data_IF_628726312912
#
_entry.id   IF_628726312912
#
_cell.length_a   1.000
_cell.length_b   1.000
_cell.length_c   1.000
_cell.angle_alpha   90.00
_cell.angle_beta   90.00
_cell.angle_gamma   90.00
#
_symmetry.space_group_name_H-M   'P 1'
#
loop_
_entity.id
_entity.type
_entity.pdbx_description
1 polymer ?
#
# COMPACT_ATOMS: atom_id res chain seq x y z
N UNK A 1 -11.94 3.83 -3.63
CA UNK A 1 -12.29 3.74 -4.72
C UNK A 1 -11.16 3.56 -6.12
N UNK A 2 -11.63 3.01 -7.22
CA UNK A 2 -11.15 2.65 -7.95
C UNK A 2 -11.90 2.23 -9.30
N UNK A 3 -11.44 2.27 -10.97
CA UNK A 3 -12.23 1.34 -11.68
C UNK A 3 -12.22 -0.29 -10.99
N UNK A 4 -11.51 -0.73 -9.98
CA UNK A 4 -11.67 -2.16 -9.85
C UNK A 4 -12.80 -2.36 -8.76
N UNK A 5 -13.03 -1.29 -7.86
CA UNK A 5 -13.96 -0.84 -6.71
C UNK A 5 -14.69 0.44 -6.09
N UNK A 6 -15.54 -0.01 -6.10
CA UNK A 6 -16.89 1.36 -6.10
C UNK A 6 -16.60 1.39 -4.92
N UNK A 7 -17.18 3.01 -4.33
CA UNK A 7 -17.54 3.13 -2.95
C UNK A 7 -18.37 2.11 -2.10
N UNK A 8 -19.57 2.08 -2.83
CA UNK A 8 -20.19 1.06 -1.81
C UNK A 8 -21.21 1.65 -0.86
N UNK A 9 -21.20 1.05 0.39
CA UNK A 9 -22.29 1.75 1.20
C UNK A 9 -23.80 1.76 1.14
N UNK A 10 -24.31 2.09 2.10
CA UNK A 10 -25.94 2.85 1.74
C UNK A 10 -26.38 3.83 0.97
N UNK A 11 -26.23 4.09 0.22
CA UNK A 11 -27.22 5.61 0.08
C UNK A 11 -25.68 6.85 0.02
N UNK A 12 -26.63 7.62 0.40
CA UNK A 12 -25.85 9.02 1.12
C UNK A 12 -24.78 9.07 1.99
N UNK A 13 -24.83 7.69 2.87
CA UNK A 13 -24.13 7.77 4.25
C UNK A 13 -22.85 7.85 3.63
N UNK A 14 -21.37 8.18 4.26
CA UNK A 14 -20.38 8.43 3.92
C UNK A 14 -19.88 9.33 2.92
N UNK A 15 -20.85 10.24 2.64
CA UNK A 15 -20.64 11.56 1.74
C UNK A 15 -19.06 11.92 1.39
N UNK A 16 -18.03 11.62 2.10
CA UNK A 16 -16.45 12.01 2.42
C UNK A 16 -15.79 11.16 1.18
N UNK A 17 -16.16 10.22 0.59
CA UNK A 17 -15.78 9.08 -0.18
C UNK A 17 -16.72 9.23 -1.94
N UNK A 18 -17.93 9.77 -1.51
CA UNK A 18 -18.14 9.95 -2.78
C UNK A 18 -17.70 10.51 -4.07
N UNK A 19 -16.66 11.70 -3.61
CA UNK A 19 -16.02 12.78 -4.56
C UNK A 19 -15.13 11.64 -5.24
N UNK A 20 -14.32 10.91 -4.43
CA UNK A 20 -13.30 10.06 -5.26
C UNK A 20 -13.86 9.15 -6.14
N UNK A 21 -15.12 8.49 -5.79
CA UNK A 21 -15.27 7.66 -7.04
C UNK A 21 -15.95 8.94 -8.42
N UNK A 22 -16.44 9.56 -8.00
CA UNK A 22 -17.25 10.88 -9.25
C UNK A 22 -16.02 11.08 -9.65
N UNK A 23 -14.72 11.72 -9.05
CA UNK A 23 -13.86 12.71 -9.50
C UNK A 23 -14.61 14.26 -9.93
N UNK A 24 -15.20 14.23 -8.57
CA UNK A 24 -15.77 15.66 -8.75
C UNK A 24 -16.22 16.26 -7.22
N UNK A 25 -15.82 17.17 -7.32
CA UNK A 25 -16.03 18.05 -5.63
C UNK A 25 -14.75 17.38 -4.76
N UNK A 26 -13.98 17.60 -5.19
CA UNK A 26 -12.47 17.33 -4.32
C UNK A 26 -11.94 18.36 -3.42
N UNK A 27 -11.98 18.63 -2.17
CA UNK A 27 -11.30 19.88 -1.63
C UNK A 27 -10.27 19.55 -0.90
N UNK A 28 -9.09 20.25 -0.62
CA UNK A 28 -8.46 20.20 0.53
C UNK A 28 -8.75 20.19 1.58
N UNK A 29 -9.97 20.13 1.84
CA UNK A 29 -10.72 19.69 2.83
C UNK A 29 -11.95 18.79 3.41
N UNK A 30 -11.38 17.67 2.45
CA UNK A 30 -12.67 16.71 2.34
C UNK A 30 -12.02 15.36 3.41
N UNK A 31 -12.38 15.18 4.31
CA UNK A 31 -12.12 14.24 5.76
C UNK A 31 -11.22 13.16 5.32
N UNK A 32 -11.29 12.35 4.47
CA UNK A 32 -10.14 11.18 3.75
C UNK A 32 -8.89 12.00 3.61
N UNK A 33 -9.01 12.79 3.25
CA UNK A 33 -7.61 13.86 2.38
C UNK A 33 -6.89 14.21 3.83
N UNK A 34 -7.84 15.04 4.52
CA UNK A 34 -7.08 15.67 5.99
C UNK A 34 -6.56 15.20 6.61
N UNK A 35 -7.39 13.86 7.23
CA UNK A 35 -6.67 12.38 7.87
C UNK A 35 -5.45 12.27 7.22
N UNK A 36 -5.56 11.62 6.09
CA UNK A 36 -4.53 11.27 5.99
C UNK A 36 -2.94 11.96 5.23
N UNK A 37 -3.20 13.33 5.63
CA UNK A 37 -2.12 14.35 5.68
C UNK A 37 -1.88 14.36 7.09
N UNK A 38 -2.90 14.47 7.97
CA UNK A 38 -2.24 14.80 9.49
C UNK A 38 -1.48 13.07 10.02
N UNK A 39 -1.89 12.20 9.32
CA UNK A 39 -1.61 10.41 9.83
C UNK A 39 -0.30 10.73 9.24
N UNK A 40 -0.27 10.95 8.06
CA UNK A 40 1.47 10.66 7.88
C UNK A 40 2.28 11.68 8.12
N UNK A 41 2.02 13.30 8.58
CA UNK A 41 3.04 13.82 9.16
C UNK A 41 3.34 13.56 10.40
N UNK A 42 2.14 13.26 11.06
CA UNK A 42 2.12 12.92 12.38
C UNK A 42 3.13 11.91 12.65
N UNK A 43 3.16 10.75 11.81
CA UNK A 43 4.10 9.56 11.81
C UNK A 43 5.63 9.67 11.62
N UNK A 44 5.85 10.66 10.44
CA UNK A 44 6.98 11.84 9.90
C UNK A 44 7.61 12.07 11.47
N UNK A 45 7.35 13.06 12.03
CA UNK A 45 7.63 13.49 13.46
C UNK A 45 7.70 12.90 14.51
N UNK A 46 6.81 11.77 14.63
CA UNK A 46 7.21 10.53 15.45
C UNK A 46 8.69 9.88 14.89
N UNK A 47 9.07 9.76 13.84
CA UNK A 47 10.55 9.18 13.19
C UNK A 47 11.52 10.28 13.44
N UNK A 48 11.17 11.47 12.95
CA UNK A 48 12.14 12.82 13.38
C UNK A 48 12.84 12.92 14.29
N UNK A 49 11.42 12.42 15.92
CA UNK A 49 11.80 12.53 17.19
C UNK A 49 12.90 11.38 17.54
N UNK A 50 12.30 10.29 17.17
CA UNK A 50 13.19 8.89 16.97
C UNK A 50 14.43 8.88 16.71
N UNK A 51 15.07 9.59 15.60
CA UNK A 51 15.88 9.92 14.77
C UNK A 51 16.90 11.21 15.90
N UNK A 52 16.22 12.30 16.50
CA UNK A 52 17.08 12.97 17.45
C UNK A 52 17.56 12.07 18.56
N UNK A 53 16.56 11.68 19.19
CA UNK A 53 17.06 10.80 20.61
C UNK A 53 17.79 9.30 20.57
N UNK A 54 17.88 9.07 18.92
CA UNK A 54 19.33 7.72 18.32
C UNK A 54 20.10 8.09 18.36
N UNK A 55 20.54 9.62 17.62
CA UNK A 55 21.66 10.44 17.59
C UNK A 55 21.94 10.55 19.35
N UNK A 56 21.10 11.46 19.80
CA UNK A 56 21.90 11.99 21.41
C UNK A 56 22.00 10.90 22.14
N UNK A 57 21.56 9.90 22.39
CA UNK A 57 21.35 9.08 23.38
C UNK A 57 21.79 7.48 22.86
N UNK A 58 21.38 7.05 21.57
CA UNK A 58 21.90 5.79 21.09
C UNK A 58 22.72 4.96 20.98
N UNK A 59 24.24 5.49 21.07
CA UNK A 59 25.15 4.81 21.30
C UNK A 59 25.52 4.48 22.81
N UNK A 60 24.87 5.25 23.76
CA UNK A 60 25.33 5.14 25.11
C UNK A 60 24.68 4.47 25.82
N UNK A 61 23.15 3.84 25.23
CA UNK A 61 21.93 3.06 25.59
C UNK A 61 21.91 1.51 25.21
N UNK A 62 22.01 1.48 23.82
CA UNK A 62 22.34 0.46 22.82
C UNK A 62 23.80 -0.28 22.53
N UNK A 63 24.50 1.11 22.58
CA UNK A 63 25.91 0.49 21.84
C UNK A 63 25.70 0.89 20.15
N UNK A 64 26.88 0.50 19.28
CA UNK A 64 27.17 1.83 17.71
C UNK A 64 26.14 0.70 16.73
N UNK A 65 26.64 -0.69 17.08
CA UNK A 65 25.74 -1.78 16.23
C UNK A 65 24.22 -1.39 16.07
N UNK A 66 23.59 -1.33 17.08
CA UNK A 66 21.79 -1.52 16.92
C UNK A 66 21.55 0.00 17.06
N UNK A 67 22.20 1.21 17.82
CA UNK A 67 21.89 2.27 17.29
C UNK A 67 21.82 2.44 15.68
N UNK A 68 23.21 2.00 14.94
CA UNK A 68 22.88 2.04 13.84
C UNK A 68 21.71 1.47 12.80
N UNK A 69 21.00 0.15 13.81
CA UNK A 69 20.41 -0.65 13.04
C UNK A 69 18.86 0.21 13.21
N UNK A 70 18.57 0.89 14.44
CA UNK A 70 17.19 1.24 14.70
C UNK A 70 16.90 2.74 14.22
N UNK A 71 18.36 3.69 13.73
CA UNK A 71 18.41 4.50 12.71
C UNK A 71 18.07 3.84 11.35
N UNK A 72 18.66 2.96 10.46
CA UNK A 72 18.21 2.62 9.53
C UNK A 72 16.59 2.14 10.03
N UNK A 73 15.98 1.36 10.40
CA UNK A 73 14.40 1.11 10.50
C UNK A 73 13.72 2.69 10.55
N UNK A 74 13.98 3.41 11.26
CA UNK A 74 13.61 4.76 11.36
C UNK A 74 13.35 5.45 9.98
N UNK A 75 14.47 6.11 9.38
CA UNK A 75 14.46 5.95 7.91
C UNK A 75 14.02 5.44 7.06
N UNK A 76 13.65 3.81 7.20
CA UNK A 76 12.70 3.64 6.52
C UNK A 76 11.65 3.30 6.59
N UNK A 77 10.86 3.85 7.76
CA UNK A 77 9.88 4.62 7.81
C UNK A 77 9.32 5.57 7.72
N UNK A 78 9.99 5.83 8.14
CA UNK A 78 10.24 8.23 7.47
C UNK A 78 10.07 7.89 5.95
N UNK A 79 10.99 7.33 5.26
CA UNK A 79 10.64 6.76 3.31
C UNK A 79 9.51 6.24 2.99
N UNK A 80 8.62 5.27 4.02
CA UNK A 80 7.63 4.59 3.65
C UNK A 80 6.87 5.87 4.09
N UNK A 81 6.30 6.43 5.45
CA UNK A 81 5.33 7.42 4.93
C UNK A 81 5.49 8.83 4.19
N UNK A 82 6.67 8.99 3.83
CA UNK A 82 6.71 10.36 2.62
C UNK A 82 6.48 9.59 1.37
N UNK A 83 6.83 8.36 0.90
CA UNK A 83 6.70 7.74 -0.56
C UNK A 83 4.61 7.67 -0.52
N UNK A 84 3.99 7.69 0.35
CA UNK A 84 2.93 7.39 0.57
C UNK A 84 2.12 9.00 0.47
N UNK A 85 2.78 9.92 1.04
CA UNK A 85 2.25 11.21 0.80
C UNK A 85 2.63 11.70 -0.58
N UNK A 86 4.00 11.60 -0.66
CA UNK A 86 4.35 12.46 -2.36
C UNK A 86 3.56 11.49 -3.66
N UNK A 87 2.75 10.02 -3.57
CA UNK A 87 1.78 10.10 -4.07
C UNK A 87 0.80 10.16 -4.44
N UNK A 88 -0.13 10.74 -3.12
CA UNK A 88 -1.10 11.42 -3.33
C UNK A 88 -1.19 12.94 -3.41
N UNK A 89 -0.45 13.47 -2.88
CA UNK A 89 0.02 14.89 -3.05
C UNK A 89 0.73 15.65 -3.67
N UNK A 90 1.94 14.79 -3.76
CA UNK A 90 2.65 15.13 -5.18
C UNK A 90 4.16 16.28 -4.36
N UNK A 91 3.78 17.33 -4.25
CA UNK A 91 4.49 18.60 -3.45
C UNK A 91 4.12 18.66 -2.16
N UNK A 92 4.97 18.51 -1.13
CA UNK A 92 4.90 18.29 -0.07
C UNK A 92 6.27 18.57 0.91
N UNK A 93 6.29 19.52 1.85
CA UNK A 93 7.35 19.80 2.57
C UNK A 93 8.20 18.79 3.03
N UNK A 94 9.49 18.72 2.68
CA UNK A 94 10.47 18.28 3.80
C UNK A 94 10.72 18.20 5.10
N UNK A 95 10.42 17.91 5.86
CA UNK A 95 10.75 17.80 7.25
C UNK A 95 11.68 16.42 7.70
N UNK A 96 12.74 17.01 7.83
CA UNK A 96 14.17 16.21 8.78
C UNK A 96 14.17 16.26 10.06
N UNK A 97 14.81 15.08 10.87
CA UNK A 97 15.17 15.22 11.98
C UNK A 97 15.95 17.21 11.90
N UNK A 98 16.66 17.28 11.22
CA UNK A 98 17.29 18.51 11.80
C UNK A 98 16.45 19.94 11.41
N UNK A 99 15.51 19.35 10.78
CA UNK A 99 13.77 21.17 10.50
C UNK A 99 13.71 20.47 12.23
N UNK A 100 13.36 19.20 12.40
CA UNK A 100 12.50 18.64 13.85
C UNK A 100 13.31 19.39 14.97
N UNK A 101 14.58 19.57 15.03
CA UNK A 101 15.45 19.71 16.10
C UNK A 101 15.75 20.98 15.94
N UNK A 102 15.56 21.87 14.76
CA UNK A 102 15.82 22.98 15.30
C UNK A 102 14.37 23.58 15.08
N UNK A 103 13.17 23.34 15.12
CA UNK A 103 12.07 23.75 15.74
C UNK A 103 11.72 24.53 14.08
N UNK A 104 12.29 24.56 13.26
CA UNK A 104 11.86 25.53 11.60
C UNK A 104 10.99 24.96 10.60
N UNK A 105 9.71 23.96 11.26
CA UNK A 105 8.98 23.53 10.56
C UNK A 105 8.40 23.96 9.27
N UNK A 106 7.81 25.66 10.63
CA UNK A 106 6.96 26.65 9.90
C UNK A 106 7.55 27.06 8.26
N UNK A 107 8.59 27.09 8.25
CA UNK A 107 9.81 27.61 7.03
C UNK A 107 9.59 26.83 6.21
N UNK A 108 9.34 25.53 6.20
CA UNK A 108 9.60 24.23 4.92
C UNK A 108 8.04 24.50 4.42
N UNK A 109 8.37 24.55 3.04
CA UNK A 109 7.29 25.01 1.97
C UNK A 109 7.11 23.72 1.02
N UNK A 110 5.52 23.53 0.52
CA UNK A 110 5.48 22.68 -0.11
C UNK A 110 6.15 22.75 -1.38
N UNK A 111 6.44 23.48 -2.09
CA UNK A 111 7.23 24.02 -3.21
C UNK A 111 8.84 24.29 -3.23
N UNK A 112 9.51 23.55 -1.89
CA UNK A 112 10.75 23.97 -1.59
C UNK A 112 11.86 22.88 -2.69
N UNK A 113 11.16 21.67 -3.24
CA UNK A 113 11.87 20.57 -3.78
C UNK A 113 10.53 20.32 -4.50
N UNK A 114 11.92 20.06 -5.91
CA UNK A 114 10.75 18.96 -6.97
C UNK A 114 10.41 18.00 -6.55
N UNK A 115 9.93 16.94 -7.32
CA UNK A 115 9.31 15.62 -7.16
C UNK A 115 10.40 15.01 -7.48
N UNK A 116 11.22 14.76 -7.98
CA UNK A 116 12.35 13.80 -8.46
C UNK A 116 13.27 14.12 -7.06
N UNK A 117 13.44 15.85 -6.43
CA UNK A 117 14.02 16.24 -5.51
C UNK A 117 13.51 15.40 -3.72
N UNK A 118 12.55 15.40 -3.89
CA UNK A 118 11.48 14.20 -2.89
C UNK A 118 11.65 13.16 -2.74
N UNK A 119 11.77 12.25 -3.95
CA UNK A 119 12.09 10.82 -4.22
C UNK A 119 13.54 11.02 -3.78
N UNK A 120 14.75 11.77 -4.15
CA UNK A 120 15.99 11.18 -3.69
C UNK A 120 16.31 11.29 -2.33
N UNK A 121 15.34 12.07 -1.73
CA UNK A 121 15.52 12.21 -0.51
C UNK A 121 14.60 10.68 0.12
N UNK A 122 13.64 10.13 0.00
CA UNK A 122 13.32 9.10 0.32
C UNK A 122 14.02 8.10 -0.18
N UNK A 123 14.84 7.75 -1.61
CA UNK A 123 15.61 6.83 -1.86
C UNK A 123 16.85 6.89 -0.69
N UNK A 124 17.35 8.04 -0.48
CA UNK A 124 18.85 8.38 0.48
C UNK A 124 17.81 7.31 1.74
N UNK A 125 16.72 7.70 2.49
CA UNK A 125 16.31 6.77 3.53
C UNK A 125 16.17 5.19 3.12
N UNK A 126 15.92 4.86 2.16
CA UNK A 126 15.42 3.40 2.28
C UNK A 126 17.38 2.72 1.81
N UNK A 127 17.73 3.85 1.27
CA UNK A 127 19.30 3.31 0.73
C UNK A 127 19.91 3.00 2.28
N UNK A 128 19.83 3.67 3.14
CA UNK A 128 20.24 3.42 4.75
C UNK A 128 19.91 2.23 4.94
N UNK A 129 19.02 2.01 5.02
CA UNK A 129 18.01 1.14 4.99
C UNK A 129 18.62 -0.50 4.44
N UNK A 130 18.94 0.02 3.21
CA UNK A 130 19.20 -1.30 2.54
C UNK A 130 20.46 -1.42 2.72
N UNK A 131 21.75 -0.79 3.06
CA UNK A 131 23.04 -0.81 3.86
C UNK A 131 23.36 -1.74 4.75
N UNK A 132 22.08 -1.01 5.98
CA UNK A 132 22.41 -1.17 6.92
C UNK A 132 21.25 -2.78 7.48
N UNK A 133 20.53 -2.99 7.15
CA UNK A 133 19.43 -3.61 8.24
C UNK A 133 20.02 -5.44 7.48
N UNK A 134 19.73 -5.78 8.33
CA UNK A 134 20.00 -7.85 7.71
C UNK A 134 18.73 -7.72 7.14
N UNK A 135 19.34 -9.29 6.07
CA UNK A 135 17.93 -9.76 5.67
C UNK A 135 17.02 -10.28 6.40
N UNK A 136 16.90 -10.78 7.40
CA UNK A 136 15.83 -11.83 8.24
C UNK A 136 15.82 -10.99 9.30
N UNK A 137 14.45 -10.95 9.92
CA UNK A 137 14.61 -10.35 11.18
C UNK A 137 13.59 -11.40 12.24
N UNK A 138 14.24 -11.26 13.45
CA UNK A 138 13.16 -12.20 14.65
C UNK A 138 12.02 -11.95 14.66
N UNK A 139 11.76 -10.44 14.76
CA UNK A 139 10.46 -10.09 15.15
C UNK A 139 9.69 -9.96 13.57
N UNK A 140 8.22 -10.31 13.56
CA UNK A 140 7.56 -10.29 12.23
C UNK A 140 6.88 -8.77 12.24
N UNK A 141 7.53 -8.17 11.27
CA UNK A 141 6.51 -6.76 10.73
C UNK A 141 7.69 -5.65 11.31
N UNK A 142 9.02 -5.86 11.53
CA UNK A 142 10.22 -5.48 11.59
C UNK A 142 10.76 -5.47 10.32
N UNK A 143 11.04 -4.19 9.88
CA UNK A 143 11.95 -3.59 8.62
C UNK A 143 13.09 -4.43 8.12
N UNK A 144 13.39 -5.08 6.93
CA UNK A 144 14.68 -5.71 6.75
C UNK A 144 14.97 -5.11 5.68
N UNK A 145 16.09 -5.61 5.21
CA UNK A 145 17.54 -5.21 3.71
C UNK A 145 16.44 -5.62 2.62
N UNK A 146 15.45 -6.66 2.65
CA UNK A 146 14.83 -6.59 1.15
C UNK A 146 13.75 -6.26 1.54
N UNK A 147 12.76 -5.50 2.25
CA UNK A 147 12.22 -3.98 2.35
C UNK A 147 12.51 -3.24 1.72
N UNK A 148 13.65 -3.26 2.18
CA UNK A 148 13.68 -1.84 1.83
C UNK A 148 14.55 -1.77 0.37
N UNK A 149 14.96 -3.00 -0.81
CA UNK A 149 15.33 -3.15 -2.16
C UNK A 149 13.74 -3.09 -2.74
N UNK A 150 13.27 -3.16 -2.58
CA UNK A 150 11.43 -3.72 -2.55
C UNK A 150 10.67 -2.24 -2.76
N UNK A 151 11.35 -1.14 -1.54
CA UNK A 151 10.70 0.12 -1.88
C UNK A 151 11.97 0.67 -2.80
N UNK A 152 13.07 0.25 -2.90
CA UNK A 152 14.03 1.12 -3.98
C UNK A 152 13.30 0.93 -5.35
N UNK A 153 13.40 -0.07 -5.66
CA UNK A 153 12.28 -0.66 -7.19
C UNK A 153 11.53 0.16 -7.03
N UNK A 154 10.02 0.36 -6.36
CA UNK A 154 9.13 1.13 -6.34
C UNK A 154 9.61 2.45 -6.39
N UNK A 155 10.39 3.42 -5.96
CA UNK A 155 10.85 4.57 -6.13
C UNK A 155 11.82 4.64 -7.64
N UNK A 156 12.26 4.07 -7.98
CA UNK A 156 13.22 4.03 -9.48
C UNK A 156 11.86 4.12 -10.24
N UNK A 157 11.29 2.82 -10.13
CA UNK A 157 9.92 2.51 -11.27
C UNK A 157 9.00 4.25 -10.99
N UNK A 158 8.86 5.08 -10.15
CA UNK A 158 7.87 6.02 -10.29
C UNK A 158 8.92 7.03 -11.07
N UNK A 159 10.45 7.50 -10.44
CA UNK A 159 11.49 8.10 -11.48
C UNK A 159 11.61 7.92 -12.96
N UNK A 160 11.52 6.72 -13.43
CA UNK A 160 11.54 5.89 -14.57
C UNK A 160 10.39 6.67 -15.80
N UNK A 161 8.77 6.98 -14.78
CA UNK A 161 8.08 7.19 -15.64
C UNK A 161 7.78 8.86 -15.21
N UNK A 162 9.02 9.09 -14.37
CA UNK A 162 8.92 10.87 -14.31
C UNK A 162 7.87 11.87 -15.09
N UNK A 163 8.80 11.82 -16.12
CA UNK A 163 8.51 12.63 -16.96
C UNK A 163 6.76 13.06 -17.82
N UNK A 164 6.58 11.70 -17.62
CA UNK A 164 4.60 11.63 -18.04
C UNK A 164 4.16 12.19 -16.98
N UNK A 165 4.35 12.02 -15.93
CA UNK A 165 4.07 12.50 -14.25
C UNK A 165 3.79 14.13 -14.60
N UNK A 166 4.56 15.19 -14.80
CA UNK A 166 4.54 16.59 -15.21
C UNK A 166 3.74 17.01 -16.15
N UNK A 167 3.66 16.23 -17.21
CA UNK A 167 2.88 16.32 -18.40
C UNK A 167 1.77 16.17 -18.74
N UNK A 168 0.68 16.95 -19.19
CA UNK A 168 -0.64 16.65 -19.65
C UNK A 168 -0.78 15.78 -20.86
N UNK A 169 0.02 15.09 -21.47
CA UNK A 169 0.06 15.10 -22.90
C UNK A 169 0.35 13.52 -22.98
N UNK A 170 0.89 12.61 -21.15
CA UNK A 170 1.51 11.17 -20.81
C UNK A 170 2.57 10.86 -21.11
N UNK A 171 3.34 9.84 -20.90
CA UNK A 171 4.84 9.40 -20.87
C UNK A 171 5.49 9.61 -22.31
N UNK A 172 6.24 10.66 -22.13
CA UNK A 172 7.34 10.62 -23.87
C UNK A 172 8.07 10.29 -24.05
N UNK A 173 9.16 9.32 -23.03
CA UNK A 173 9.68 8.27 -22.82
C UNK A 173 9.91 7.65 -21.24
N UNK A 174 10.92 6.85 -21.33
CA UNK A 174 11.06 5.60 -19.91
C UNK A 174 12.82 6.37 -19.83
N UNK A 175 13.11 6.53 -18.20
CA UNK A 175 14.11 7.00 -17.96
C UNK A 175 14.97 5.42 -17.74
N UNK A 176 15.61 4.39 -18.97
CA UNK A 176 16.08 3.46 -18.94
C UNK A 176 17.43 3.28 -17.71
N UNK A 177 18.11 4.21 -17.45
CA UNK A 177 18.85 4.35 -16.45
C UNK A 177 18.34 4.25 -14.56
N UNK A 178 17.23 4.51 -14.57
CA UNK A 178 16.26 4.45 -13.59
C UNK A 178 15.40 3.35 -13.75
N UNK A 179 14.89 2.80 -14.63
CA UNK A 179 14.67 1.55 -15.11
C UNK A 179 15.45 0.18 -14.96
N UNK A 180 17.26 0.39 -15.25
CA UNK A 180 17.99 -0.29 -14.84
C UNK A 180 17.90 -0.82 -13.12
N UNK A 181 17.70 0.35 -12.53
CA UNK A 181 18.02 0.29 -11.01
C UNK A 181 16.74 -0.78 -10.51
N UNK A 182 15.32 -0.56 -10.97
CA UNK A 182 14.25 -1.70 -10.94
C UNK A 182 14.88 -2.95 -10.93
N UNK A 183 15.54 -3.25 -12.12
CA UNK A 183 15.87 -4.70 -12.61
C UNK A 183 16.53 -4.97 -11.12
N UNK A 184 17.83 -3.94 -11.08
CA UNK A 184 18.90 -4.67 -9.92
C UNK A 184 18.23 -4.27 -8.91
N UNK A 185 17.38 -3.98 -8.06
CA UNK A 185 16.63 -4.50 -6.85
C UNK A 185 15.52 -5.28 -6.70
N UNK A 186 14.86 -5.55 -8.29
CA UNK A 186 14.23 -6.90 -8.13
C UNK A 186 14.42 -7.67 -8.04
N UNK A 187 15.77 -7.85 -8.60
CA UNK A 187 17.01 -9.26 -9.02
C UNK A 187 17.28 -9.33 -7.16
N UNK A 188 17.31 -8.53 -6.25
CA UNK A 188 18.07 -8.78 -5.14
C UNK A 188 16.71 -9.40 -4.24
N UNK A 189 15.27 -8.82 -4.62
CA UNK A 189 14.13 -9.69 -4.30
C UNK A 189 13.90 -10.57 -4.35
N UNK A 190 13.92 -11.22 -5.79
CA UNK A 190 14.06 -12.58 -6.33
C UNK A 190 14.42 -13.32 -5.77
N UNK A 191 16.06 -13.25 -6.12
CA UNK A 191 16.66 -14.23 -4.94
C UNK A 191 16.77 -14.40 -3.20
N UNK A 192 15.75 -13.67 -2.49
CA UNK A 192 15.94 -14.04 -1.75
C UNK A 192 15.20 -14.89 -1.10
N UNK A 193 15.12 -15.14 0.53
CA UNK A 193 14.37 -16.42 0.97
C UNK A 193 12.49 -15.93 0.35
N UNK A 194 12.20 -14.73 0.62
CA UNK A 194 10.71 -14.56 -0.40
C UNK A 194 10.60 -15.19 -1.75
N UNK A 195 9.01 -15.06 -1.65
CA UNK A 195 8.66 -16.37 -3.17
C UNK A 195 7.36 -16.76 -2.90
N UNK A 196 6.55 -16.97 -3.78
CA UNK A 196 4.80 -17.26 -3.72
C UNK A 196 4.84 -18.56 -2.74
N UNK A 197 3.72 -18.11 -2.64
CA UNK A 197 2.68 -19.30 -1.85
C UNK A 197 1.95 -20.73 -3.03
N UNK A 198 2.26 -21.75 -2.49
CA UNK A 198 1.62 -22.61 -3.47
C UNK A 198 0.10 -22.75 -4.28
N UNK A 199 -0.63 -22.12 -3.31
CA UNK A 199 -1.92 -21.85 -2.91
C UNK A 199 -2.10 -20.39 -2.79
N UNK A 200 -2.55 -19.59 -4.23
CA UNK A 200 -3.02 -18.10 -3.94
C UNK A 200 -4.03 -18.16 -2.69
N UNK A 201 -4.87 -18.55 -2.33
CA UNK A 201 -5.79 -18.45 -1.22
C UNK A 201 -4.98 -19.20 0.25
N UNK A 202 -3.75 -19.09 0.10
CA UNK A 202 -3.24 -19.25 1.53
C UNK A 202 -2.59 -17.64 2.22
N UNK A 203 -2.48 -17.12 0.91
CA UNK A 203 -2.10 -15.62 1.60
C UNK A 203 -3.21 -14.70 2.16
N UNK A 204 -4.70 -14.99 2.26
CA UNK A 204 -5.12 -14.24 3.20
C UNK A 204 -6.12 -15.50 4.39
N UNK A 205 -5.06 -16.61 4.77
CA UNK A 205 -5.60 -17.15 5.68
C UNK A 205 -4.80 -17.00 7.02
N UNK A 206 -5.12 -16.57 8.37
CA UNK A 206 -4.48 -16.17 9.40
C UNK A 206 -3.41 -16.69 9.54
N UNK A 207 -3.35 -18.45 9.37
CA UNK A 207 -2.16 -19.18 10.05
C UNK A 207 -0.97 -19.03 8.95
N UNK A 208 -1.13 -18.69 8.15
CA UNK A 208 -0.17 -17.63 6.81
C UNK A 208 0.31 -16.23 6.92
N UNK A 209 -0.35 -16.27 8.30
CA UNK A 209 0.34 -14.64 8.28
C UNK A 209 1.87 -14.78 8.66
N UNK A 210 2.74 -13.60 7.90
CA UNK A 210 3.83 -13.53 7.46
C UNK A 210 4.82 -14.60 7.25
N UNK A 211 3.73 -15.21 6.23
CA UNK A 211 4.56 -16.19 5.41
C UNK A 211 5.73 -15.68 4.64
N UNK A 212 6.26 -16.75 3.92
CA UNK A 212 7.40 -16.30 2.78
C UNK A 212 7.13 -15.65 1.57
N UNK A 213 5.84 -14.74 1.41
CA UNK A 213 5.01 -14.01 0.38
C UNK A 213 5.16 -12.49 0.79
N UNK A 214 5.59 -12.41 2.53
CA UNK A 214 4.80 -11.49 3.32
C UNK A 214 6.51 -10.61 3.21
N UNK A 215 6.80 -9.64 2.42
CA UNK A 215 7.96 -9.11 2.77
C UNK A 215 7.30 -7.92 3.84
N UNK A 216 6.33 -7.02 3.80
CA UNK A 216 6.62 -6.24 4.91
C UNK A 216 4.88 -6.00 5.09
N UNK A 217 4.80 -5.89 6.06
CA UNK A 217 3.44 -5.99 6.82
C UNK A 217 3.13 -5.82 8.19
N UNK A 218 2.15 -4.09 8.11
CA UNK A 218 1.97 -3.76 9.56
C UNK A 218 0.84 -5.20 9.85
N UNK A 219 1.70 -5.33 11.47
CA UNK A 219 1.33 -6.10 12.05
C UNK A 219 -0.33 -5.44 12.92
N UNK A 220 -1.16 -5.82 12.47
CA UNK A 220 -2.84 -5.85 13.27
C UNK A 220 -3.34 -6.61 14.12
N UNK A 221 -3.49 -6.35 15.36
CA UNK A 221 -3.88 -7.55 16.33
C UNK A 221 -5.68 -7.62 16.21
N UNK A 222 -5.97 -8.34 16.74
CA UNK A 222 -7.62 -8.54 16.84
C UNK A 222 -7.83 -8.41 18.52
N UNK A 223 -7.13 -7.60 19.31
CA UNK A 223 -7.65 -6.93 20.61
C UNK A 223 -8.45 -5.94 20.93
N UNK A 224 -9.99 -6.72 21.16
CA UNK A 224 -10.99 -6.13 21.28
C UNK A 224 -10.81 -5.18 22.49
N UNK A 225 -10.20 -4.93 23.34
CA UNK A 225 -10.76 -4.25 24.60
C UNK A 225 -10.61 -2.90 24.81
N UNK A 226 -9.46 -2.44 23.71
CA UNK A 226 -8.76 -1.30 23.66
C UNK A 226 -10.14 0.36 23.06
N UNK A 227 -10.89 0.38 23.92
CA UNK A 227 -11.82 1.59 23.66
C UNK A 227 -11.15 2.78 23.98
N UNK A 228 -9.76 3.21 23.35
CA UNK A 228 -8.81 4.08 23.40
C UNK A 228 -8.98 4.72 22.09
N UNK A 229 -9.11 5.42 21.66
CA UNK A 229 -8.75 6.68 20.47
C UNK A 229 -7.31 6.23 19.67
N UNK A 230 -6.25 5.87 20.57
CA UNK A 230 -5.15 5.26 20.21
C UNK A 230 -4.60 3.94 19.85
N UNK A 231 -5.70 2.66 20.15
CA UNK A 231 -5.98 1.38 20.37
C UNK A 231 -5.30 0.54 19.09
N UNK A 232 -4.82 -0.58 19.68
CA UNK A 232 -4.21 -0.86 18.12
C UNK A 232 -5.29 -1.71 17.96
N UNK A 233 -6.35 -2.00 18.57
CA UNK A 233 -7.43 -3.28 17.90
C UNK A 233 -7.61 -2.73 16.55
N UNK A 234 -7.39 -3.96 15.47
CA UNK A 234 -8.07 -4.46 14.44
C UNK A 234 -8.23 -3.64 13.45
N UNK A 235 -7.14 -2.64 13.50
CA UNK A 235 -7.25 -1.45 12.38
C UNK A 235 -7.59 -1.70 10.79
N UNK A 236 -7.36 -3.38 10.41
CA UNK A 236 -7.56 -3.48 9.56
C UNK A 236 -8.74 -3.31 8.32
N UNK A 237 -9.27 -3.65 7.49
CA UNK A 237 -10.42 -3.49 6.89
C UNK A 237 -12.11 -4.33 7.31
N UNK A 238 -12.00 -3.28 8.58
CA UNK A 238 -13.62 -3.91 9.04
C UNK A 238 -14.37 -3.33 8.43
N UNK A 239 -14.41 -2.44 7.53
CA UNK A 239 -16.00 -2.17 6.84
C UNK A 239 -15.84 -2.96 5.64
N UNK A 240 -15.41 -3.68 4.87
CA UNK A 240 -15.36 -4.17 3.75
C UNK A 240 -16.29 -5.39 3.53
N UNK A 241 -16.88 -5.65 4.43
CA UNK A 241 -17.88 -6.85 4.51
C UNK A 241 -19.42 -6.96 4.30
N UNK A 242 -19.68 -8.01 3.31
CA UNK A 242 -20.89 -7.53 3.13
C UNK A 242 -22.09 -7.31 3.99
N UNK A 243 -22.74 -6.59 3.75
CA UNK A 243 -24.42 -6.80 4.06
C UNK A 243 -24.99 -7.77 3.75
N UNK A 244 -25.25 -8.61 5.47
CA UNK A 244 -26.96 -9.44 5.25
C UNK A 244 -26.06 -10.96 5.86
N UNK A 245 -25.73 -11.61 5.35
CA UNK A 245 -25.44 -12.96 6.13
C UNK A 245 -24.69 -12.90 7.16
N UNK A 246 -23.33 -11.90 7.01
CA UNK A 246 -22.17 -12.05 8.22
C UNK A 246 -22.96 -10.60 8.75
N UNK A 247 -23.80 -9.71 8.66
CA UNK A 247 -24.08 -8.54 9.06
C UNK A 247 -22.91 -7.62 10.09
N UNK A 248 -21.76 -7.73 9.29
CA UNK A 248 -20.72 -7.24 9.80
C UNK A 248 -19.71 -5.86 9.23
N UNK A 249 -20.48 -6.23 7.92
CA UNK A 249 -20.22 -5.04 6.80
C UNK A 249 -20.89 -3.77 6.30
N UNK A 250 -20.20 -2.76 5.53
CA UNK A 250 -20.75 -1.70 5.71
C UNK A 250 -21.02 -1.92 3.43
N UNK A 251 -20.94 -3.02 3.25
CA UNK A 251 -20.69 -2.88 1.80
C UNK A 251 -19.66 -1.74 1.38
N UNK A 252 -18.46 -1.42 1.97
CA UNK A 252 -17.87 -0.40 1.19
C UNK A 252 -16.90 -1.27 0.61
N UNK A 253 -16.07 -0.75 -0.32
CA UNK A 253 -15.32 -1.51 -1.39
C UNK A 253 -15.89 -2.47 -2.13
N UNK A 254 -16.58 -2.45 -2.79
CA UNK A 254 -17.76 -3.33 -3.68
C UNK A 254 -17.08 -3.30 -4.96
N UNK A 255 -16.60 -4.88 -5.25
CA UNK A 255 -16.08 -4.96 -6.78
C UNK A 255 -16.66 -4.40 -7.81
N UNK A 256 -16.28 -3.92 -8.87
CA UNK A 256 -16.70 -3.40 -10.25
C UNK A 256 -17.03 -4.61 -11.12
N UNK A 257 -17.77 -4.33 -12.14
CA UNK A 257 -17.52 -5.29 -13.11
C UNK A 257 -16.64 -5.35 -13.97
N UNK A 258 -15.89 -4.44 -14.55
CA UNK A 258 -14.46 -4.13 -14.36
C UNK A 258 -13.43 -5.22 -14.07
N UNK A 259 -13.55 -5.25 -12.45
CA UNK A 259 -12.57 -6.28 -11.92
C UNK A 259 -12.92 -7.46 -12.11
N UNK A 260 -14.10 -8.20 -12.67
CA UNK A 260 -14.70 -9.08 -12.93
C UNK A 260 -14.19 -9.43 -14.18
N UNK A 261 -14.27 -8.59 -14.81
CA UNK A 261 -14.06 -8.57 -16.71
C UNK A 261 -12.37 -8.85 -16.88
N UNK A 262 -11.83 -8.29 -15.52
CA UNK A 262 -10.20 -8.14 -15.83
C UNK A 262 -10.02 -9.97 -15.94
N UNK A 263 -10.40 -10.79 -14.95
CA UNK A 263 -9.85 -11.94 -14.68
C UNK A 263 -10.34 -13.20 -15.57
N UNK A 264 -11.42 -12.15 -17.15
CA UNK A 264 -11.46 -13.34 -17.95
C UNK A 264 -10.13 -14.45 -18.22
N UNK A 265 -10.44 -15.20 -18.95
CA UNK A 265 -9.41 -15.95 -19.92
C UNK A 265 -10.03 -16.72 -21.48
N UNK A 266 -8.91 -16.41 -22.25
CA UNK A 266 -9.07 -17.44 -23.46
C UNK A 266 -7.90 -18.27 -23.80
N UNK A 267 -8.68 -19.15 -23.93
CA UNK A 267 -7.71 -20.20 -24.40
C UNK A 267 -6.48 -20.59 -22.78
N UNK A 268 -6.67 -20.04 -21.59
CA UNK A 268 -6.27 -20.43 -20.66
C UNK A 268 -5.06 -19.08 -20.26
N UNK A 269 -5.46 -18.17 -21.01
CA UNK A 269 -4.30 -16.49 -21.11
C UNK A 269 -5.09 -15.58 -20.47
N UNK A 270 -5.02 -14.71 -19.83
CA UNK A 270 -6.02 -13.68 -19.44
C UNK A 270 -6.24 -12.74 -21.21
N UNK A 271 -7.67 -12.30 -20.89
CA UNK A 271 -8.35 -12.04 -22.35
C UNK A 271 -7.61 -10.14 -22.24
N UNK A 272 -7.05 -9.69 -22.90
CA UNK A 272 -6.06 -8.66 -22.91
C UNK A 272 -7.13 -7.55 -23.54
N UNK A 273 -7.51 -7.98 -24.62
CA UNK A 273 -8.10 -6.93 -25.78
C UNK A 273 -9.44 -6.93 -25.78
N UNK A 274 -10.58 -7.65 -25.77
CA UNK A 274 -11.76 -7.54 -25.41
C UNK A 274 -12.44 -7.76 -23.87
N UNK A 275 -11.95 -7.73 -23.09
CA UNK A 275 -12.01 -8.42 -21.77
C UNK A 275 -13.27 -7.70 -21.38
N UNK A 276 -13.51 -6.37 -21.59
CA UNK A 276 -14.59 -5.38 -21.41
C UNK A 276 -16.10 -4.94 -22.07
N UNK A 277 -15.64 -5.68 -23.21
CA UNK A 277 -16.64 -5.40 -24.39
C UNK A 277 -18.13 -6.74 -24.05
N UNK A 278 -17.93 -7.33 -23.58
CA UNK A 278 -18.75 -8.46 -23.05
C UNK A 278 -19.13 -8.83 -21.30
N UNK A 279 -19.47 -8.10 -20.91
CA UNK A 279 -19.99 -8.39 -19.10
C UNK A 279 -20.03 -9.94 -19.12
N UNK A 280 -18.98 -10.50 -18.00
CA UNK A 280 -19.42 -11.32 -17.47
C UNK A 280 -20.32 -11.77 -16.56
N UNK A 281 -21.50 -12.09 -16.74
CA UNK A 281 -22.70 -12.31 -16.05
C UNK A 281 -23.26 -13.78 -16.05
N UNK A 282 -22.79 -14.29 -14.70
CA UNK A 282 -24.25 -15.70 -14.23
C UNK A 282 -25.40 -14.80 -14.09
N UNK A 283 -26.25 -14.85 -15.45
CA UNK A 283 -27.18 -14.41 -15.45
C UNK A 283 -28.62 -15.31 -15.06
N UNK A 284 -28.92 -15.09 -14.26
CA UNK A 284 -30.33 -16.02 -13.54
C UNK A 284 -30.22 -17.54 -13.38
N UNK A 285 -28.90 -17.73 -12.31
CA UNK A 285 -28.56 -19.37 -12.82
C UNK A 285 -27.69 -20.10 -13.80
N UNK A 286 -27.99 -19.31 -14.84
CA UNK A 286 -27.33 -20.07 -15.49
C UNK A 286 -25.45 -20.36 -15.52
N UNK A 287 -24.91 -21.45 -15.97
CA UNK A 287 -23.58 -21.44 -16.40
C UNK A 287 -23.18 -20.53 -17.32
N UNK A 288 -22.30 -19.98 -16.99
CA UNK A 288 -21.52 -19.07 -18.37
C UNK A 288 -20.83 -19.97 -18.70
N UNK A 289 -20.77 -20.25 -19.89
CA UNK A 289 -19.19 -20.45 -20.78
C UNK A 289 -17.93 -19.74 -20.85
N UNK A 290 -17.90 -18.58 -19.97
CA UNK A 290 -16.87 -17.57 -19.89
C UNK A 290 -15.79 -18.86 -18.68
N UNK A 291 -14.91 -18.37 -19.14
CA UNK A 291 -13.60 -19.03 -18.30
C UNK A 291 -13.06 -18.06 -17.46
N UNK A 292 -12.84 -18.06 -16.14
CA UNK A 292 -12.05 -16.93 -15.57
C UNK A 292 -10.61 -17.69 -15.18
N UNK A 293 -9.72 -16.81 -14.63
CA UNK A 293 -8.69 -17.14 -13.85
C UNK A 293 -9.23 -17.44 -12.65
N UNK A 294 -8.77 -18.24 -11.81
CA UNK A 294 -9.12 -18.92 -10.55
C UNK A 294 -9.40 -18.30 -9.43
N UNK A 295 -8.46 -16.96 -9.31
CA UNK A 295 -7.72 -16.16 -8.14
C UNK A 295 -8.96 -15.21 -8.30
N UNK A 296 -10.07 -14.95 -9.11
CA UNK A 296 -11.09 -14.08 -9.26
C UNK A 296 -11.98 -15.09 -7.91
N UNK A 297 -12.24 -16.01 -7.76
CA UNK A 297 -13.05 -16.58 -6.51
C UNK A 297 -12.78 -16.85 -5.38
N UNK A 298 -11.21 -16.19 -5.10
CA UNK A 298 -10.72 -15.35 -3.60
C UNK A 298 -10.60 -13.94 -3.34
N UNK A 299 -10.80 -13.03 -4.51
CA UNK A 299 -11.26 -11.70 -4.75
C UNK A 299 -12.75 -10.88 -4.16
N UNK A 300 -13.39 -12.36 -5.17
CA UNK A 300 -15.25 -11.49 -5.24
C UNK A 300 -16.00 -12.63 -5.07
N UNK A 301 -16.88 -12.36 -3.95
CA UNK A 301 -17.88 -13.22 -3.75
C UNK A 301 -18.84 -13.25 -5.19
N UNK A 302 -18.62 -13.96 -6.22
CA UNK A 302 -19.60 -14.10 -7.43
C UNK A 302 -21.21 -14.67 -7.32
N UNK A 303 -21.86 -13.80 -7.62
CA UNK A 303 -23.21 -14.46 -7.69
C UNK A 303 -23.45 -16.26 -8.25
N UNK A 304 -24.18 -16.85 -7.52
CA UNK A 304 -24.58 -18.40 -8.06
C UNK A 304 -23.59 -19.41 -7.50
N UNK A 305 -22.04 -18.95 -7.27
CA UNK A 305 -20.82 -19.94 -6.97
C UNK A 305 -21.13 -19.87 -5.63
N UNK A 306 -20.64 -21.09 -5.02
CA UNK A 306 -20.24 -20.98 -3.66
C UNK A 306 -19.17 -20.20 -2.69
N UNK A 307 -19.02 -19.08 -1.56
CA UNK A 307 -18.19 -18.93 -1.30
C UNK A 307 -16.90 -19.75 -0.90
N UNK A 308 -16.16 -19.23 -0.95
CA UNK A 308 -14.71 -19.74 -1.15
C UNK A 308 -14.67 -20.34 0.71
N UNK A 309 -14.66 -19.38 1.64
CA UNK A 309 -14.45 -19.86 2.67
C UNK A 309 -15.17 -20.22 3.33
N UNK A 310 -16.81 -20.25 3.00
CA UNK A 310 -18.06 -20.93 3.66
C UNK A 310 -18.58 -21.33 2.83
N UNK A 311 -18.37 -22.70 1.99
CA UNK A 311 -18.83 -23.26 0.93
C UNK A 311 -20.02 -23.87 0.99
N UNK A 312 -20.56 -23.66 1.99
CA UNK A 312 -22.34 -24.08 2.54
C UNK A 312 -23.55 -22.71 2.10
N UNK A 313 -22.31 -21.26 2.23
CA UNK A 313 -23.24 -20.52 1.02
C UNK A 313 -22.93 -20.25 -0.13
N UNK A 314 -24.33 -19.70 -0.93
CA UNK A 314 -23.91 -19.36 -2.28
C UNK A 314 -24.65 -17.83 -2.31
N UNK A 315 -24.10 -17.07 -2.87
CA UNK A 315 -24.15 -15.79 -2.74
C UNK A 315 -25.41 -15.56 -4.11
#
# INVERSE_FOLDING_TARGET
>A
TSDDCLKGGSGVNDTDYHPFEIWKNMTSTIGPLDELWYRLFAAISRCNRALVSLDKYGNSKLGETETKQRIAEVKFLRAHFYYKLITVFRKVPWIDEEVFKNNTQEQTHNDAFTYQQLFEKIIADFQTAYDVLPETQTEGGRVNKIAAASYLAKCYLQLAWGDGYEQTTGISHINTSYMQKVVDYTDVVSHSHYGYLEDYGDIFLPEHKNSKESIFAVQCSDYKDDNTKFGRANWSNTLNGCWGIWSCGWDFHKPSQNLVDAFKTKNGLPEFEDFDQTPAHPVNGHPTTQKWDPRLFHTVGMPTFPYKYEKQYTL
#
